data_IF_151829220175
#
_entry.id   IF_151829220175
#
_cell.length_a   1.000
_cell.length_b   1.000
_cell.length_c   1.000
_cell.angle_alpha   90.00
_cell.angle_beta   90.00
_cell.angle_gamma   90.00
#
_symmetry.space_group_name_H-M   'P 1'
#
loop_
_entity.id
_entity.type
_entity.pdbx_description
1 polymer ?
#
# COMPACT_ATOMS: atom_id res chain seq x y z
N UNK A 1 6.43 6.71 -9.72
CA UNK A 1 6.23 5.41 -8.85
C UNK A 1 4.79 5.01 -7.74
N UNK A 2 3.89 5.50 -8.07
CA UNK A 2 2.48 5.90 -6.81
C UNK A 2 1.57 4.78 -7.99
N UNK A 3 1.49 4.35 -8.79
CA UNK A 3 0.25 3.75 -9.08
C UNK A 3 0.80 2.18 -9.52
N UNK A 4 1.40 1.78 -8.94
CA UNK A 4 1.24 0.23 -9.14
C UNK A 4 0.10 -0.36 -8.16
N UNK A 5 -1.04 -0.92 -8.68
CA UNK A 5 -2.36 -1.31 -8.55
C UNK A 5 -1.78 -2.45 -7.31
N UNK A 6 -2.95 -2.22 -6.42
CA UNK A 6 -2.38 -3.29 -4.71
C UNK A 6 -2.71 -4.31 -5.50
N UNK A 7 -3.21 -4.39 -6.67
CA UNK A 7 -3.34 -6.49 -6.90
C UNK A 7 -1.75 -6.87 -7.37
N UNK A 8 -0.93 -5.80 -7.80
CA UNK A 8 0.55 -6.83 -7.59
C UNK A 8 1.26 -7.22 -6.41
N UNK A 9 0.91 -6.16 -5.38
CA UNK A 9 1.78 -6.64 -4.18
C UNK A 9 1.43 -7.97 -3.58
N UNK A 10 0.69 -8.88 -4.04
CA UNK A 10 0.19 -9.81 -3.01
C UNK A 10 -0.71 -9.84 -2.34
N UNK A 11 -1.45 -8.87 -2.02
CA UNK A 11 -2.36 -9.04 -1.05
C UNK A 11 -3.84 -9.46 -1.30
N UNK A 12 -4.56 -10.68 -0.12
CA UNK A 12 -5.59 -11.07 -0.02
C UNK A 12 -6.64 -10.47 -1.15
N UNK A 13 -7.14 -11.07 -2.10
CA UNK A 13 -7.88 -10.85 -3.33
C UNK A 13 -9.31 -9.96 -2.31
N UNK A 14 -10.01 -10.19 -1.12
CA UNK A 14 -10.92 -9.91 -0.51
C UNK A 14 -10.33 -8.74 0.17
N UNK A 15 -9.40 -8.81 0.35
CA UNK A 15 -8.73 -7.29 1.10
C UNK A 15 -8.33 -6.28 0.18
N UNK A 16 -8.18 -6.70 -1.39
CA UNK A 16 -8.46 -5.70 -2.16
C UNK A 16 -9.97 -5.56 -2.75
N UNK A 17 -10.38 -6.48 -2.64
CA UNK A 17 -11.96 -6.20 -3.66
C UNK A 17 -12.79 -4.84 -2.22
N UNK A 18 -12.22 -4.94 -1.04
CA UNK A 18 -12.92 -4.36 -0.09
C UNK A 18 -12.10 -2.55 -0.29
N UNK A 19 -11.10 -2.96 -0.05
CA UNK A 19 -10.21 -1.53 -0.53
C UNK A 19 -10.35 -0.72 -1.82
N UNK A 20 -10.87 -1.47 -2.53
CA UNK A 20 -11.29 -0.82 -3.81
C UNK A 20 -13.10 -0.80 -3.80
N UNK A 21 -13.92 -1.06 -3.10
CA UNK A 21 -15.14 -0.48 -2.83
C UNK A 21 -15.02 0.89 -2.09
N UNK A 22 -13.70 1.17 -0.78
CA UNK A 22 -13.41 2.16 -0.66
C UNK A 22 -12.93 3.29 -1.47
N UNK A 23 -12.66 3.11 -2.88
CA UNK A 23 -12.04 3.74 -3.81
C UNK A 23 -10.04 4.00 -3.30
N UNK A 24 -9.67 2.88 -2.95
CA UNK A 24 -8.60 2.50 -2.65
C UNK A 24 -7.68 2.06 -3.43
N UNK A 25 -7.08 2.39 -4.60
CA UNK A 25 -6.71 1.56 -5.61
C UNK A 25 -5.13 1.54 -5.75
N UNK A 26 -4.82 2.82 -5.15
CA UNK A 26 -3.27 2.64 -5.36
C UNK A 26 -2.70 2.65 -3.94
N UNK A 27 -1.81 2.35 -4.02
CA UNK A 27 -0.62 1.77 -3.07
C UNK A 27 -0.11 2.87 -2.33
N UNK A 28 -0.29 4.48 -2.95
CA UNK A 28 0.19 5.60 -2.17
C UNK A 28 -1.05 6.26 -1.86
N UNK A 29 -2.47 6.03 -2.00
CA UNK A 29 -4.08 6.53 -1.28
C UNK A 29 -3.78 5.05 0.19
N UNK A 30 -3.09 4.01 0.10
CA UNK A 30 -3.41 3.07 1.36
C UNK A 30 -2.06 3.51 2.39
N UNK A 31 -1.16 4.31 1.70
CA UNK A 31 -0.05 4.81 2.60
C UNK A 31 -0.36 5.91 3.55
N UNK A 32 -1.72 6.50 2.76
CA UNK A 32 -1.57 8.34 3.03
C UNK A 32 -2.92 7.77 4.49
N UNK A 33 -3.28 6.53 4.38
CA UNK A 33 -4.36 6.22 5.25
C UNK A 33 -4.14 5.68 6.82
N UNK A 34 -4.79 6.33 7.86
CA UNK A 34 -4.35 5.94 9.09
C UNK A 34 -4.51 4.22 9.32
N UNK A 35 -3.86 4.18 10.36
CA UNK A 35 -3.89 2.62 10.69
C UNK A 35 -5.32 1.96 11.34
N UNK A 36 -5.56 3.05 11.72
CA UNK A 36 -6.95 3.01 12.57
C UNK A 36 -8.39 2.91 11.73
N UNK A 37 -8.37 3.92 10.74
CA UNK A 37 -9.29 3.69 9.55
C UNK A 37 -8.70 2.27 8.45
N UNK A 38 -7.74 1.86 8.34
CA UNK A 38 -7.50 0.55 7.80
C UNK A 38 -7.89 -0.57 8.85
N UNK A 39 -7.94 -0.63 10.16
CA UNK A 39 -8.80 -1.64 11.05
C UNK A 39 -10.09 -1.21 10.60
N UNK A 40 -10.32 -0.32 10.75
CA UNK A 40 -11.55 -0.52 10.49
C UNK A 40 -12.68 -0.93 9.51
N UNK A 41 -11.43 -0.89 8.06
CA UNK A 41 -11.82 -1.25 6.67
C UNK A 41 -11.29 -2.61 6.11
N UNK A 42 -10.18 -3.29 6.89
CA UNK A 42 -10.16 -4.55 6.57
C UNK A 42 -10.47 -5.58 7.72
N UNK A 43 -11.05 -4.76 8.95
CA UNK A 43 -11.52 -5.56 10.12
C UNK A 43 -10.37 -6.65 10.83
N UNK A 44 -9.11 -6.63 10.74
CA UNK A 44 -7.90 -7.02 10.67
C UNK A 44 -7.50 -6.29 12.30
N UNK A 45 -6.81 -7.50 13.10
CA UNK A 45 -6.02 -7.02 14.14
C UNK A 45 -4.77 -5.90 13.73
N UNK A 46 -4.27 -5.07 14.81
CA UNK A 46 -3.15 -4.07 14.32
C UNK A 46 -1.82 -4.62 13.62
N UNK A 47 -1.99 -5.78 14.59
CA UNK A 47 -0.69 -6.53 13.48
C UNK A 47 -0.62 -6.99 12.77
N UNK A 48 -2.10 -7.61 12.42
CA UNK A 48 -2.35 -8.00 10.43
C UNK A 48 -2.47 -6.36 9.10
N UNK A 49 -2.67 -5.58 10.17
CA UNK A 49 -2.99 -4.07 9.50
C UNK A 49 -1.16 -3.91 9.14
N UNK A 50 -0.50 -3.89 10.33
CA UNK A 50 0.87 -3.72 10.48
C UNK A 50 2.00 -4.18 9.24
N UNK A 51 1.52 -5.37 9.40
CA UNK A 51 2.33 -6.49 8.47
C UNK A 51 1.75 -6.41 6.89
N UNK A 52 0.60 -5.64 6.76
CA UNK A 52 -0.34 -5.26 5.34
C UNK A 52 0.79 -3.80 4.80
N UNK A 53 0.79 -3.15 5.92
CA UNK A 53 1.56 -1.46 5.70
C UNK A 53 3.15 -1.83 4.98
N UNK A 54 3.56 -2.49 6.19
CA UNK A 54 5.38 -3.30 5.71
C UNK A 54 5.33 -3.89 4.20
N UNK A 55 4.39 -4.57 3.91
CA UNK A 55 4.10 -5.26 2.59
C UNK A 55 4.40 -4.30 1.54
N UNK A 56 3.03 -3.37 1.61
CA UNK A 56 2.96 -2.33 0.39
C UNK A 56 3.74 -1.44 0.64
N UNK A 57 4.47 -0.73 1.57
CA UNK A 57 5.34 -0.25 1.67
C UNK A 57 6.64 -0.72 1.04
N UNK A 58 7.35 -1.96 1.29
CA UNK A 58 8.34 -2.47 0.56
C UNK A 58 8.10 -2.85 -1.00
N UNK A 59 6.72 -2.90 -1.65
CA UNK A 59 6.77 -3.08 -2.73
C UNK A 59 6.32 -1.36 -3.38
N UNK A 60 5.88 -1.09 -2.45
CA UNK A 60 5.94 0.86 -3.04
C UNK A 60 7.36 1.11 -3.23
N UNK A 61 8.39 0.88 -2.36
CA UNK A 61 9.73 1.44 -1.98
C UNK A 61 10.72 1.28 -3.54
N UNK A 62 11.40 2.50 -4.30
CA UNK A 62 11.98 1.95 -5.08
C UNK A 62 13.11 1.31 -4.69
N UNK A 63 14.35 0.78 -5.37
CA UNK A 63 15.25 0.31 -5.53
C UNK A 63 16.23 2.25 -4.88
N UNK A 64 17.59 1.67 -3.98
CA UNK A 64 18.27 3.09 -3.72
C UNK A 64 18.46 3.52 -5.03
N UNK A 65 17.84 4.81 -5.21
CA UNK A 65 18.68 5.71 -6.01
C UNK A 65 19.06 7.00 -5.58
N UNK A 66 20.39 6.90 -6.03
CA UNK A 66 21.20 8.23 -5.52
C UNK A 66 20.10 9.58 -6.47
N UNK A 67 20.78 10.84 -5.63
CA UNK A 67 20.52 11.72 -5.96
C UNK A 67 20.64 12.33 -7.14
N UNK A 68 21.70 11.62 -8.33
CA UNK A 68 22.15 11.98 -9.41
C UNK A 68 20.76 10.92 -10.19
N UNK A 69 20.80 9.63 -9.90
CA UNK A 69 19.25 9.27 -11.12
C UNK A 69 17.90 9.96 -11.12
N UNK A 70 17.98 10.47 -9.56
CA UNK A 70 16.65 11.46 -9.44
C UNK A 70 16.67 13.02 -10.55
N UNK A 71 17.73 13.29 -10.46
CA UNK A 71 17.97 14.62 -11.43
C UNK A 71 17.97 14.42 -13.08
N UNK A 72 17.87 12.81 -13.44
CA UNK A 72 18.13 12.74 -15.08
C UNK A 72 17.27 12.04 -15.20
N UNK A 73 15.90 12.63 -14.82
CA UNK A 73 14.60 11.71 -15.03
C UNK A 73 13.49 12.75 -15.20
#
# INVERSE_FOLDING_TARGET
MGSKKLRRVGLPQELCDRLNRYQIVTCQDFLCLSPLELMKMTGLSYRGVHELLCMVSRACAPQMQTAYGMKMQ
#
